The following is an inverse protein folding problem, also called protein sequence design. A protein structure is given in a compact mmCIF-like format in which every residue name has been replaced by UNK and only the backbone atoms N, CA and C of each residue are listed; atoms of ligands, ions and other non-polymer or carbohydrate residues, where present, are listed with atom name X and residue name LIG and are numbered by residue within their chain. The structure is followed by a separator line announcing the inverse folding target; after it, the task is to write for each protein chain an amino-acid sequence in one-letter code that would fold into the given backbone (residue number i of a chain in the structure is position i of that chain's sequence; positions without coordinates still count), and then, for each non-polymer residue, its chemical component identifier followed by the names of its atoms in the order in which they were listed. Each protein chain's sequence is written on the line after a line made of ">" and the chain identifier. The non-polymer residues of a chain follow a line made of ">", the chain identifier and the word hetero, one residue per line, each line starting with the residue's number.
data_IF_697090864373
#
_entry.id   IF_697090864373
#
_cell.length_a   1.000
_cell.length_b   1.000
_cell.length_c   1.000
_cell.angle_alpha   90.00
_cell.angle_beta   90.00
_cell.angle_gamma   90.00
#
_symmetry.space_group_name_H-M   'P 1'
#
loop_
_entity.id
_entity.type
_entity.pdbx_description
1 polymer ?
#
# COMPACT_ATOMS: atom_id res chain seq x y z
N UNK A 1 21.91 12.58 14.00
CA UNK A 1 21.85 12.76 12.12
C UNK A 1 21.58 11.66 11.83
N UNK A 2 20.11 11.67 11.04
CA UNK A 2 19.84 10.71 10.60
C UNK A 2 20.14 10.97 9.37
N UNK A 3 20.73 9.89 8.57
CA UNK A 3 21.09 10.01 7.22
C UNK A 3 19.53 9.16 6.25
N UNK A 4 18.88 10.22 5.86
CA UNK A 4 17.95 9.67 4.55
C UNK A 4 18.53 9.02 3.81
N UNK A 5 18.80 7.54 3.16
CA UNK A 5 18.70 7.35 2.17
C UNK A 5 17.42 7.46 1.20
N UNK A 6 18.11 8.40 0.25
CA UNK A 6 17.18 8.05 -0.91
C UNK A 6 17.16 7.22 -1.85
N UNK A 7 16.16 6.11 -1.72
CA UNK A 7 16.75 5.17 -2.41
C UNK A 7 16.29 5.66 -4.24
N UNK A 8 17.12 6.01 -5.08
CA UNK A 8 17.24 6.54 -6.52
C UNK A 8 16.22 5.24 -7.11
N UNK A 9 14.73 5.63 -7.84
CA UNK A 9 14.03 4.60 -8.50
C UNK A 9 15.18 4.25 -9.74
N UNK A 10 14.84 2.66 -9.81
CA UNK A 10 15.44 1.80 -10.90
C UNK A 10 14.53 2.90 -11.91
N UNK A 11 16.02 3.64 -12.58
CA UNK A 11 15.19 3.95 -14.16
C UNK A 11 14.69 3.10 -14.94
N UNK A 12 13.89 3.28 -15.66
CA UNK A 12 13.03 2.04 -16.25
C UNK A 12 14.15 2.76 -17.76
N UNK A 13 14.07 1.79 -18.48
CA UNK A 13 15.33 1.95 -19.82
C UNK A 13 14.66 2.62 -20.89
N UNK A 14 15.38 3.74 -21.77
CA UNK A 14 14.77 4.10 -22.97
C UNK A 14 14.75 3.33 -23.92
N UNK A 15 13.35 2.03 -23.51
CA UNK A 15 12.54 1.28 -24.81
C UNK A 15 11.55 1.83 -24.61
N UNK A 16 10.60 1.76 -25.60
CA UNK A 16 8.81 1.70 -25.65
C UNK A 16 8.04 1.44 -24.76
N UNK A 17 8.60 0.14 -24.02
CA UNK A 17 7.91 -0.26 -22.58
C UNK A 17 8.40 0.16 -21.69
N UNK A 18 9.45 1.17 -21.33
CA UNK A 18 10.17 1.45 -20.54
C UNK A 18 9.34 2.85 -20.52
N UNK A 19 9.07 3.61 -21.27
CA UNK A 19 8.74 5.02 -21.63
C UNK A 19 7.62 5.03 -20.96
N UNK A 20 6.64 3.85 -21.52
CA UNK A 20 5.32 3.42 -21.07
C UNK A 20 5.33 2.95 -19.64
N UNK A 21 6.38 3.10 -19.19
CA UNK A 21 5.94 2.01 -17.90
C UNK A 21 6.05 3.35 -16.48
N UNK A 22 7.41 4.45 -17.59
CA UNK A 22 7.47 5.82 -16.54
C UNK A 22 6.47 6.42 -16.43
N UNK A 23 5.63 6.97 -17.77
CA UNK A 23 4.83 7.46 -18.00
C UNK A 23 3.71 7.13 -17.01
N UNK A 24 3.38 5.95 -17.25
CA UNK A 24 1.87 5.24 -16.30
C UNK A 24 2.17 5.36 -14.96
N UNK A 25 3.84 5.04 -14.17
CA UNK A 25 4.04 5.13 -13.31
C UNK A 25 3.41 6.88 -12.54
N UNK A 26 4.17 7.84 -13.38
CA UNK A 26 3.81 8.88 -13.20
C UNK A 26 2.42 9.65 -13.46
N UNK A 27 1.58 9.11 -14.41
CA UNK A 27 -0.23 9.46 -14.40
C UNK A 27 -0.86 8.93 -13.29
N UNK A 28 -0.42 7.86 -12.55
CA UNK A 28 -1.31 6.51 -11.33
C UNK A 28 -0.75 7.57 -10.83
N UNK A 29 0.05 8.51 -9.93
CA UNK A 29 0.82 8.78 -9.01
C UNK A 29 0.22 10.21 -8.93
N UNK A 30 0.07 11.17 -9.92
CA UNK A 30 -0.40 12.65 -10.39
C UNK A 30 -1.75 13.03 -10.12
N UNK A 31 -2.64 11.82 -9.75
CA UNK A 31 -4.33 11.74 -9.53
C UNK A 31 -5.27 13.10 -10.18
N UNK A 32 -4.09 13.30 -11.19
CA UNK A 32 -4.90 14.36 -12.10
C UNK A 32 -5.72 13.67 -13.52
N UNK A 33 -7.08 13.92 -13.52
CA UNK A 33 -8.24 13.04 -14.63
C UNK A 33 -7.94 13.69 -15.70
N UNK A 34 -7.05 15.02 -16.13
CA UNK A 34 -6.86 15.11 -17.68
C UNK A 34 -5.22 14.31 -17.84
N UNK A 35 -5.24 14.60 -16.53
CA UNK A 35 -3.32 13.73 -17.07
C UNK A 35 -3.19 11.87 -17.30
N UNK A 36 -4.54 11.63 -17.15
CA UNK A 36 -4.84 10.40 -16.93
C UNK A 36 -5.60 9.92 -18.67
N UNK A 37 -6.72 11.41 -18.40
CA UNK A 37 -7.11 10.95 -20.22
C UNK A 37 -6.22 11.28 -20.93
N UNK A 38 -5.11 12.05 -21.32
CA UNK A 38 -4.48 12.38 -21.90
C UNK A 38 -2.84 11.19 -22.40
N UNK A 39 -3.03 10.20 -20.74
CA UNK A 39 -2.09 9.36 -21.33
C UNK A 39 -2.57 7.86 -21.73
N UNK A 40 -4.59 7.94 -21.73
CA UNK A 40 -5.23 6.66 -22.27
C UNK A 40 -5.38 7.19 -23.67
N UNK A 41 -5.22 8.26 -24.40
CA UNK A 41 -5.42 8.55 -25.70
C UNK A 41 -4.57 8.35 -26.72
N UNK A 42 -3.62 9.02 -25.74
CA UNK A 42 -1.61 8.33 -26.16
C UNK A 42 -1.31 7.37 -26.66
N UNK A 43 -1.85 6.22 -25.45
CA UNK A 43 -1.04 4.61 -25.29
C UNK A 43 -2.16 3.75 -25.73
N UNK A 44 -3.79 4.00 -24.81
CA UNK A 44 -4.39 2.70 -25.22
C UNK A 44 -5.03 2.82 -26.42
N UNK A 45 -5.12 1.69 -26.86
CA UNK A 45 -6.12 1.31 -27.87
C UNK A 45 -7.50 2.01 -27.72
N UNK A 46 -8.53 2.20 -28.62
CA UNK A 46 -9.93 2.30 -28.55
C UNK A 46 -10.49 0.95 -29.44
N UNK A 47 -11.84 -0.37 -28.52
CA UNK A 47 -11.66 0.60 -27.17
C UNK A 47 -11.14 0.43 -26.24
N UNK A 48 -11.14 0.67 -24.93
CA UNK A 48 -9.98 0.52 -24.17
C UNK A 48 -10.40 -0.81 -23.27
N UNK A 49 -9.00 -1.17 -23.18
CA UNK A 49 -9.30 -2.85 -22.58
C UNK A 49 -8.87 -2.81 -21.06
N UNK A 50 -9.74 -1.75 -20.70
CA UNK A 50 -10.61 -1.74 -18.95
C UNK A 50 -9.52 -0.34 -18.70
N UNK A 51 -10.13 0.58 -17.79
CA UNK A 51 -9.89 2.10 -17.29
C UNK A 51 -9.45 1.51 -16.07
N UNK A 52 -8.07 2.10 -15.40
CA UNK A 52 -7.94 2.19 -14.25
C UNK A 52 -8.59 2.76 -13.08
N UNK A 53 -9.49 1.86 -12.82
CA UNK A 53 -10.14 1.30 -11.08
C UNK A 53 -9.79 3.13 -10.66
N UNK A 54 -10.67 3.61 -9.97
CA UNK A 54 -10.82 5.31 -9.78
C UNK A 54 -9.96 5.07 -8.34
N UNK A 55 -10.74 3.81 -7.50
CA UNK A 55 -10.94 2.93 -6.11
C UNK A 55 -9.70 2.41 -6.12
N UNK A 56 -8.40 2.04 -6.97
CA UNK A 56 -7.14 2.09 -6.89
C UNK A 56 -6.51 2.28 -6.20
N UNK A 57 -6.25 3.87 -6.65
CA UNK A 57 -5.51 4.93 -6.47
C UNK A 57 -5.63 5.44 -5.19
N UNK A 58 -7.08 5.85 -5.05
CA UNK A 58 -7.26 5.77 -3.42
C UNK A 58 -6.62 4.72 -2.18
N UNK A 59 -6.82 3.62 -2.57
CA UNK A 59 -6.24 2.31 -1.66
C UNK A 59 -5.14 2.25 -1.89
N UNK A 60 -3.90 2.38 -2.98
CA UNK A 60 -2.60 2.44 -3.10
C UNK A 60 -1.74 3.84 -2.57
N UNK A 61 -2.29 4.75 -2.90
CA UNK A 61 -1.75 5.72 -2.55
C UNK A 61 -0.66 6.56 -4.03
N UNK A 62 -0.74 5.14 -5.02
CA UNK A 62 0.44 5.28 -6.13
C UNK A 62 1.43 4.07 -5.76
N UNK A 63 2.22 4.74 -6.54
CA UNK A 63 3.36 3.29 -6.63
C UNK A 63 4.42 4.29 -6.88
N UNK A 64 5.75 3.21 -6.14
CA UNK A 64 7.05 3.31 -6.05
C UNK A 64 7.32 1.98 -6.83
N UNK A 65 8.70 2.66 -8.27
CA UNK A 65 9.18 1.33 -8.24
C UNK A 65 10.29 0.92 -7.32
N UNK A 66 10.28 -0.22 -7.20
CA UNK A 66 11.47 -1.13 -6.67
C UNK A 66 12.03 -2.14 -7.76
N UNK A 67 11.64 -2.90 -8.34
CA UNK A 67 12.17 -3.14 -9.30
C UNK A 67 12.15 -3.96 -10.77
N UNK A 68 12.68 -3.79 -11.84
CA UNK A 68 12.56 -5.13 -13.10
C UNK A 68 12.91 -6.04 -12.96
N UNK A 69 12.11 -6.73 -13.28
CA UNK A 69 11.79 -8.29 -13.31
C UNK A 69 12.30 -8.88 -14.63
N UNK A 70 11.64 -7.89 -16.09
CA UNK A 70 12.50 -8.29 -16.91
C UNK A 70 11.90 -6.85 -17.92
N UNK A 71 13.30 -6.48 -18.54
CA UNK A 71 13.12 -5.71 -19.65
C UNK A 71 13.56 -5.73 -21.23
N UNK A 72 12.55 -5.54 -21.90
CA UNK A 72 12.76 -5.93 -23.40
C UNK A 72 12.41 -5.28 -24.19
N UNK A 73 12.51 -4.62 -25.28
CA UNK A 73 11.92 -3.48 -26.56
C UNK A 73 10.68 -3.20 -26.36
N UNK A 74 9.36 -4.22 -26.63
CA UNK A 74 8.06 -4.36 -26.14
C UNK A 74 7.63 -4.63 -24.64
N UNK A 75 8.03 -5.29 -24.03
CA UNK A 75 7.90 -6.27 -22.81
C UNK A 75 8.52 -5.84 -22.07
N UNK A 76 7.86 -5.44 -20.85
CA UNK A 76 8.61 -4.83 -19.46
C UNK A 76 7.43 -5.70 -18.31
N UNK A 77 8.51 -6.44 -17.52
CA UNK A 77 8.08 -6.61 -15.99
C UNK A 77 8.57 -5.51 -14.71
N UNK A 78 7.44 -5.41 -13.85
CA UNK A 78 8.12 -4.71 -13.20
C UNK A 78 7.70 -4.84 -11.66
N UNK A 79 8.18 -4.87 -10.71
CA UNK A 79 7.86 -4.84 -9.10
C UNK A 79 7.41 -3.53 -8.70
N UNK A 80 6.66 -3.35 -8.12
CA UNK A 80 5.53 -1.81 -7.52
C UNK A 80 5.60 -1.93 -5.97
N UNK A 81 5.80 -1.26 -5.35
CA UNK A 81 5.60 -0.95 -4.14
C UNK A 81 4.24 0.39 -3.81
N UNK A 82 3.46 -0.35 -3.16
CA UNK A 82 1.91 1.04 -3.20
C UNK A 82 2.75 2.02 -1.96
N UNK A 83 2.18 3.22 -2.25
CA UNK A 83 2.71 4.35 -1.71
C UNK A 83 2.10 4.49 0.06
N UNK A 84 0.65 3.68 0.15
CA UNK A 84 -0.29 3.99 1.80
C UNK A 84 -0.08 2.24 2.35
N UNK A 85 1.19 1.54 1.59
CA UNK A 85 1.25 -0.03 2.27
C UNK A 85 2.55 -0.63 1.82
N UNK A 86 3.29 -1.42 2.78
CA UNK A 86 3.85 -2.28 2.28
C UNK A 86 3.88 -3.26 1.21
N UNK A 87 2.41 -3.16 0.95
CA UNK A 87 2.02 -4.08 -0.37
C UNK A 87 2.96 -3.85 -1.38
N UNK A 88 3.05 -4.66 -2.24
CA UNK A 88 3.70 -5.24 -3.44
C UNK A 88 2.59 -5.31 -4.82
N UNK A 89 3.22 -5.25 -5.78
CA UNK A 89 2.55 -5.77 -7.00
C UNK A 89 3.01 -5.76 -7.85
N UNK A 90 3.02 -6.96 -9.08
CA UNK A 90 3.71 -6.96 -9.83
C UNK A 90 2.88 -6.59 -11.36
N UNK A 91 3.46 -5.38 -11.75
CA UNK A 91 2.85 -4.94 -12.91
C UNK A 91 3.92 -5.21 -14.43
N UNK A 92 3.10 -5.40 -15.48
CA UNK A 92 3.62 -6.20 -16.57
C UNK A 92 2.96 -5.27 -17.68
N UNK A 93 3.73 -4.78 -18.65
CA UNK A 93 3.58 -4.29 -19.73
C UNK A 93 3.57 -5.10 -21.27
N UNK A 94 2.86 -5.20 -21.72
CA UNK A 94 2.95 -5.32 -24.02
C UNK A 94 2.86 -4.23 -24.72
N UNK A 95 3.74 -3.90 -25.36
CA UNK A 95 3.07 -2.24 -26.18
C UNK A 95 3.65 -2.91 -27.59
N UNK A 96 3.11 -2.00 -28.43
CA UNK A 96 3.63 -2.32 -30.46
C UNK A 96 4.50 -1.42 -29.83
N UNK A 97 5.87 -1.74 -31.46
CA UNK A 97 6.37 -1.08 -31.73
C UNK A 97 6.43 0.42 -32.56
N UNK A 98 5.32 0.81 -32.17
CA UNK A 98 4.45 2.15 -33.13
C UNK A 98 5.50 3.15 -32.39
N UNK A 99 5.18 4.51 -32.88
CA UNK A 99 5.49 5.70 -32.37
C UNK A 99 4.13 6.26 -32.57
N UNK A 100 3.23 7.16 -31.03
CA UNK A 100 3.64 6.08 -29.89
C UNK A 100 3.45 5.11 -29.68
N UNK A 101 3.78 3.98 -29.15
CA UNK A 101 3.77 2.54 -28.60
C UNK A 101 2.00 2.57 -28.24
N UNK A 102 1.38 1.36 -28.19
CA UNK A 102 -0.26 1.27 -28.05
C UNK A 102 0.19 0.34 -27.15
N UNK A 103 -0.49 0.13 -25.67
CA UNK A 103 -0.49 -1.17 -24.52
C UNK A 103 -1.18 -1.65 -25.51
N UNK A 104 -0.92 -3.20 -25.96
CA UNK A 104 -1.32 -4.52 -26.08
C UNK A 104 -1.88 -5.52 -25.03
N UNK A 105 -0.95 -4.98 -24.27
CA UNK A 105 -1.86 -5.62 -22.56
C UNK A 105 -1.28 -4.87 -21.68
N UNK A 106 -1.92 -5.13 -20.38
CA UNK A 106 -1.46 -4.31 -19.09
C UNK A 106 -1.94 -5.41 -18.10
N UNK A 107 -1.15 -5.62 -17.05
CA UNK A 107 -1.64 -6.60 -15.78
C UNK A 107 -0.83 -5.67 -14.87
N UNK A 108 -1.84 -5.79 -13.82
CA UNK A 108 -1.84 -5.86 -12.20
C UNK A 108 -2.00 -5.95 -11.49
N UNK A 109 -0.70 -6.90 -10.18
CA UNK A 109 -1.49 -7.84 -9.34
C UNK A 109 -0.65 -7.40 -8.21
N UNK A 110 -1.16 -7.87 -7.40
CA UNK A 110 -1.01 -8.07 -6.06
C UNK A 110 0.07 -9.43 -5.80
N UNK A 111 1.66 -9.76 -5.43
CA UNK A 111 1.86 -10.82 -5.12
C UNK A 111 2.80 -10.08 -3.60
N UNK A 112 2.92 -11.40 -3.22
CA UNK A 112 4.08 -11.67 -2.13
C UNK A 112 5.15 -11.02 -1.98
N UNK A 113 5.27 -10.09 -0.68
CA UNK A 113 6.52 -9.37 -0.87
C UNK A 113 8.11 -10.30 -0.62
N UNK A 114 9.01 -10.07 -2.10
CA UNK A 114 9.67 -11.35 -2.60
C UNK A 114 11.01 -11.10 -1.21
N UNK A 115 11.68 -12.43 -1.17
CA UNK A 115 12.68 -12.58 -0.07
C UNK A 115 13.44 -11.07 -0.13
N UNK A 116 14.36 -10.80 -1.76
CA UNK A 116 14.86 -9.59 -1.76
C UNK A 116 14.54 -8.61 -1.46
N UNK A 117 13.60 -8.47 -1.22
CA UNK A 117 12.72 -7.07 -0.90
C UNK A 117 12.16 -7.26 0.73
N UNK A 118 12.80 -8.42 1.36
CA UNK A 118 12.13 -8.02 2.78
C UNK A 118 12.01 -6.79 3.63
N UNK A 119 11.19 -6.37 4.43
CA UNK A 119 11.27 -5.51 5.24
C UNK A 119 12.36 -5.49 6.48
N UNK A 120 13.03 -4.82 6.90
CA UNK A 120 13.83 -4.66 7.83
C UNK A 120 13.32 -5.40 9.21
N UNK A 121 13.67 -5.87 9.75
CA UNK A 121 12.91 -6.58 10.99
C UNK A 121 13.59 -4.93 12.23
N UNK A 122 12.59 -4.65 13.23
CA UNK A 122 13.24 -3.79 14.26
C UNK A 122 13.00 -4.24 15.60
N UNK A 123 13.69 -3.88 16.72
CA UNK A 123 13.33 -4.03 17.74
C UNK A 123 12.02 -3.71 18.59
N UNK A 124 11.54 -4.78 19.60
CA UNK A 124 9.87 -4.55 19.98
C UNK A 124 9.66 -3.20 20.26
N UNK A 125 10.62 -2.46 20.77
CA UNK A 125 10.41 -0.82 21.08
C UNK A 125 9.87 -0.11 19.95
N UNK A 126 10.93 -0.23 18.87
CA UNK A 126 10.90 0.57 17.67
C UNK A 126 10.09 -0.06 16.76
N UNK A 127 9.69 -0.66 16.42
CA UNK A 127 8.41 -1.30 16.26
C UNK A 127 7.32 -0.59 16.66
N UNK A 128 6.59 -1.51 17.75
CA UNK A 128 5.55 -0.07 18.67
C UNK A 128 5.49 1.59 18.19
N UNK A 129 6.84 1.91 18.43
CA UNK A 129 6.90 3.39 18.39
C UNK A 129 6.36 3.85 16.43
N UNK A 130 7.16 3.17 15.33
CA UNK A 130 6.67 2.88 14.37
C UNK A 130 5.76 2.63 13.79
N UNK A 131 4.83 1.94 14.53
CA UNK A 131 3.41 1.67 14.22
C UNK A 131 2.59 2.78 14.65
N UNK A 132 2.88 2.93 15.92
CA UNK A 132 2.29 4.68 16.51
C UNK A 132 2.54 5.69 15.69
N UNK A 133 3.45 5.75 14.95
CA UNK A 133 3.66 6.80 14.09
C UNK A 133 2.67 6.65 13.03
N UNK A 134 3.05 5.71 12.23
CA UNK A 134 2.26 4.99 11.09
C UNK A 134 0.81 5.49 11.30
N UNK A 135 0.25 4.75 11.77
CA UNK A 135 -1.48 4.91 12.40
C UNK A 135 -1.94 6.14 12.72
N UNK A 136 -0.90 7.47 13.21
CA UNK A 136 -0.96 8.60 13.41
C UNK A 136 -1.38 8.91 11.71
N UNK A 137 -0.13 9.18 11.20
CA UNK A 137 0.29 9.27 9.83
C UNK A 137 -1.36 8.72 8.86
N UNK A 138 -1.63 7.91 9.25
CA UNK A 138 -2.70 7.20 7.94
C UNK A 138 -4.34 8.06 8.54
N UNK A 139 -4.39 8.53 10.33
CA UNK A 139 -5.21 9.08 10.70
C UNK A 139 -5.71 10.52 9.87
N UNK A 140 -4.24 11.19 10.19
CA UNK A 140 -4.27 12.57 9.63
C UNK A 140 -4.52 12.84 8.15
N UNK A 141 -4.33 11.42 7.54
CA UNK A 141 -4.84 11.57 6.34
C UNK A 141 -6.20 10.72 5.63
N UNK A 142 -7.02 10.41 6.68
CA UNK A 142 -8.24 10.24 6.89
C UNK A 142 -8.60 8.63 6.30
N UNK A 143 -7.01 7.68 6.48
CA UNK A 143 -7.19 6.54 5.99
C UNK A 143 -7.27 5.61 6.96
N UNK A 144 -7.32 6.31 8.42
CA UNK A 144 -7.17 5.25 9.04
C UNK A 144 -8.10 5.90 10.66
N UNK A 145 -9.02 5.73 11.53
CA UNK A 145 -9.74 5.67 12.01
C UNK A 145 -10.19 4.95 13.22
N UNK A 146 -9.47 4.33 13.99
CA UNK A 146 -9.88 3.61 14.71
C UNK A 146 -8.97 2.76 15.77
N UNK A 147 -8.75 1.95 16.59
CA UNK A 147 -8.08 1.40 17.87
C UNK A 147 -7.01 0.40 17.03
N UNK A 148 -5.85 0.38 18.21
CA UNK A 148 -5.08 -0.98 17.92
C UNK A 148 -4.10 -1.27 19.00
N UNK A 149 -4.15 -2.56 19.46
CA UNK A 149 -4.05 -3.07 20.63
C UNK A 149 -2.60 -4.18 20.45
N UNK A 150 -1.63 -4.28 20.42
CA UNK A 150 -0.41 -5.27 20.62
C UNK A 150 -0.38 -5.58 22.03
N UNK A 151 -0.39 -6.87 22.00
CA UNK A 151 0.13 -7.33 23.58
C UNK A 151 1.49 -8.77 23.02
N UNK A 152 2.11 -8.77 24.13
CA UNK A 152 2.82 -10.29 24.20
C UNK A 152 2.92 -10.35 25.37
N UNK A 153 3.27 -11.84 25.49
CA UNK A 153 3.32 -12.98 27.14
C UNK A 153 1.69 -12.44 27.89
N UNK A 154 1.07 -12.39 27.36
CA UNK A 154 0.06 -11.94 27.94
C UNK A 154 -0.36 -10.15 28.81
N UNK A 155 0.39 -9.48 27.87
CA UNK A 155 1.09 -8.04 28.87
C UNK A 155 0.30 -7.49 27.41
N UNK A 156 -0.55 -6.50 27.69
CA UNK A 156 -0.35 -5.09 26.23
C UNK A 156 0.77 -4.62 26.65
N UNK A 157 1.48 -4.26 25.49
CA UNK A 157 2.56 -3.18 25.00
C UNK A 157 2.17 -2.33 24.55
N UNK A 158 1.16 -2.05 24.01
CA UNK A 158 0.36 -1.04 23.01
C UNK A 158 -1.15 -0.79 23.27
N UNK A 159 -1.65 -0.19 23.56
CA UNK A 159 -3.29 0.02 23.09
C UNK A 159 -3.87 1.74 22.96
N UNK A 160 -3.66 2.45 21.84
CA UNK A 160 -4.01 3.29 21.67
C UNK A 160 -5.01 3.45 19.91
N UNK A 161 -5.66 4.75 20.15
CA UNK A 161 -6.35 5.10 19.30
C UNK A 161 -6.64 6.56 18.45
N UNK A 162 -7.04 6.18 17.19
CA UNK A 162 -6.23 7.56 16.80
C UNK A 162 -8.01 8.05 15.36
N UNK A 163 -8.08 8.98 15.20
CA UNK A 163 -9.31 10.00 14.69
C UNK A 163 -10.70 10.01 14.99
N UNK A 164 -11.82 9.91 14.47
CA UNK A 164 -13.04 10.27 14.88
C UNK A 164 -13.85 9.28 14.35
N UNK A 165 -14.04 9.02 16.45
CA UNK A 165 -15.62 7.87 16.05
C UNK A 165 -17.26 8.51 14.78
N UNK A 166 -17.50 9.69 14.66
CA UNK A 166 -18.13 10.83 13.83
C UNK A 166 -17.46 11.42 13.59
N UNK A 167 -17.14 11.50 11.98
CA UNK A 167 -16.44 12.51 11.18
C UNK A 167 -17.12 13.70 11.15
N UNK A 168 -18.64 13.56 11.01
CA UNK A 168 -19.30 14.84 10.59
C UNK A 168 -19.28 15.41 12.43
N UNK A 169 -19.99 14.85 13.24
CA UNK A 169 -19.96 15.63 14.84
C UNK A 169 -18.54 15.75 15.37
N UNK A 170 -17.05 15.48 14.46
CA UNK A 170 -16.36 15.59 15.59
C UNK A 170 -15.68 14.86 16.37
N UNK A 171 -16.34 13.88 16.77
CA UNK A 171 -16.31 13.03 17.98
C UNK A 171 -15.11 12.03 18.17
N UNK A 172 -14.36 12.14 18.92
CA UNK A 172 -12.84 11.56 18.78
C UNK A 172 -13.23 10.15 19.00
N UNK A 173 -12.40 8.82 18.48
CA UNK A 173 -12.17 7.78 19.03
C UNK A 173 -11.60 7.83 20.64
N UNK A 174 -12.45 7.20 21.42
CA UNK A 174 -11.79 6.48 22.39
C UNK A 174 -11.72 5.46 23.02
N UNK A 175 -10.55 5.07 24.03
CA UNK A 175 -10.69 3.12 24.46
C UNK A 175 -11.89 2.96 24.45
N UNK A 176 -13.18 3.38 24.82
CA UNK A 176 -14.76 2.79 25.21
C UNK A 176 -15.33 2.54 23.90
N UNK A 177 -15.10 3.23 22.73
CA UNK A 177 -15.32 3.44 21.35
C UNK A 177 -15.71 2.17 20.54
N UNK A 178 -17.05 1.99 20.48
CA UNK A 178 -17.44 0.54 19.91
C UNK A 178 -17.55 0.48 18.23
N UNK A 179 -16.45 -0.23 17.70
CA UNK A 179 -17.01 -0.44 16.69
C UNK A 179 -17.85 -1.38 15.80
N UNK A 180 -18.44 -0.96 14.86
CA UNK A 180 -19.13 -2.05 14.62
C UNK A 180 -18.10 -3.36 13.65
N UNK A 181 -18.56 -4.34 13.51
CA UNK A 181 -17.55 -5.66 13.10
C UNK A 181 -18.06 -5.77 11.86
N UNK A 182 -19.28 -5.09 11.50
CA UNK A 182 -19.81 -5.93 9.50
C UNK A 182 -20.74 -4.97 8.95
N UNK A 183 -20.67 -4.92 7.95
CA UNK A 183 -21.94 -4.94 6.94
C UNK A 183 -20.97 -5.75 5.45
N UNK A 184 -21.87 -6.48 5.16
CA UNK A 184 -21.67 -6.74 3.61
C UNK A 184 -20.29 -7.76 3.34
N UNK A 185 -19.95 -8.98 3.76
CA UNK A 185 -18.33 -9.82 3.71
C UNK A 185 -16.99 -9.05 3.98
N UNK A 186 -17.37 -7.96 4.83
CA UNK A 186 -15.89 -6.81 4.54
C UNK A 186 -15.46 -6.84 5.93
N UNK A 187 -14.46 -7.61 6.34
CA UNK A 187 -14.39 -6.94 8.07
C UNK A 187 -13.37 -5.77 8.23
N UNK A 188 -13.91 -4.94 9.48
CA UNK A 188 -13.38 -3.38 9.61
C UNK A 188 -12.53 -3.82 10.71
N UNK A 189 -12.04 -4.67 11.06
CA UNK A 189 -10.72 -5.20 11.93
C UNK A 189 -10.02 -6.75 11.18
N UNK A 190 -8.92 -6.56 11.80
CA UNK A 190 -7.85 -7.37 11.70
C UNK A 190 -7.49 -8.09 13.30
N UNK A 191 -7.16 -9.37 13.07
CA UNK A 191 -6.55 -9.76 14.51
C UNK A 191 -5.85 -11.14 13.98
N UNK A 192 -4.23 -10.72 14.61
CA UNK A 192 -3.47 -11.97 14.11
C UNK A 192 -2.92 -12.25 15.21
N UNK A 193 -2.53 -13.60 15.85
CA UNK A 193 -2.06 -14.39 17.06
C UNK A 193 -0.76 -14.95 15.93
N UNK A 194 0.56 -14.61 16.89
CA UNK A 194 1.78 -15.69 16.64
C UNK A 194 2.41 -16.04 17.78
N UNK A 195 1.60 -16.99 17.91
CA UNK A 195 1.60 -18.26 18.95
C UNK A 195 3.77 -18.67 20.00
N UNK A 196 4.68 -18.80 18.30
CA UNK A 196 5.70 -19.02 19.14
C UNK A 196 6.61 -17.34 19.54
N UNK A 197 6.24 -16.43 18.83
CA UNK A 197 6.53 -14.84 19.32
C UNK A 197 5.99 -14.62 20.89
N UNK A 198 4.85 -15.31 20.83
CA UNK A 198 3.59 -14.64 22.21
C UNK A 198 2.97 -13.59 21.93
N UNK A 199 2.77 -13.36 20.42
CA UNK A 199 2.33 -11.89 19.96
C UNK A 199 1.00 -12.24 19.82
N UNK A 200 0.15 -10.97 19.77
CA UNK A 200 -1.50 -10.84 19.23
C UNK A 200 -1.00 -9.38 19.00
N UNK A 201 -1.20 -8.85 17.92
CA UNK A 201 -2.21 -7.64 17.63
C UNK A 201 -3.85 -7.87 16.99
N UNK A 202 -4.42 -7.01 17.66
CA UNK A 202 -5.62 -6.16 16.87
C UNK A 202 -5.88 -5.30 16.76
N UNK A 203 -6.24 -5.12 15.42
CA UNK A 203 -6.53 -3.47 14.95
C UNK A 203 -8.33 -3.85 14.30
N UNK A 204 -8.86 -2.58 15.10
CA UNK A 204 -10.30 -2.02 14.45
C UNK A 204 -10.44 -0.79 13.81
N UNK A 205 -11.30 -0.43 12.72
CA UNK A 205 -11.16 0.51 12.58
C UNK A 205 -12.75 1.00 12.10
N UNK A 206 -13.09 2.55 11.79
CA UNK A 206 -14.60 2.74 11.39
C UNK A 206 -14.35 3.22 9.82
N UNK A 207 -13.26 2.28 9.42
CA UNK A 207 -13.08 2.62 7.91
C UNK A 207 -13.14 1.13 6.96
N UNK A 208 -13.65 1.22 5.88
CA UNK A 208 -13.68 0.23 4.89
C UNK A 208 -12.26 -0.72 5.39
N UNK A 209 -11.55 -1.94 4.76
CA UNK A 209 -10.85 -2.31 4.38
C UNK A 209 -10.15 -1.89 3.29
N UNK A 210 -8.76 -1.88 3.24
CA UNK A 210 -7.97 -2.36 4.45
C UNK A 210 -7.48 -1.68 5.44
N UNK A 211 -8.29 -0.52 6.18
CA UNK A 211 -7.56 0.68 6.73
C UNK A 211 -6.86 -0.25 7.85
N UNK A 212 -7.79 -1.24 8.62
CA UNK A 212 -7.35 -1.90 10.08
C UNK A 212 -6.29 -2.91 9.35
N UNK A 213 -6.16 -3.49 8.54
CA UNK A 213 -5.25 -4.83 7.61
C UNK A 213 -3.84 -3.60 7.59
N UNK A 214 -3.93 -3.02 7.27
CA UNK A 214 -2.75 -2.15 6.44
C UNK A 214 -1.79 -1.89 7.51
N UNK A 215 -2.25 -1.42 8.95
CA UNK A 215 -1.85 -1.00 10.28
C UNK A 215 -0.92 -2.50 10.86
N UNK A 216 -1.95 -3.06 10.83
CA UNK A 216 -1.61 -4.74 11.38
C UNK A 216 -0.20 -5.36 10.34
N UNK A 217 -0.87 -4.98 8.88
CA UNK A 217 0.60 -5.60 7.93
C UNK A 217 1.95 -4.86 8.38
N UNK A 218 1.62 -3.80 8.65
CA UNK A 218 3.06 -2.58 8.84
C UNK A 218 3.60 -3.35 9.84
N UNK A 219 3.65 -3.52 10.98
CA UNK A 219 3.73 -3.89 12.57
C UNK A 219 3.98 -5.09 12.11
N UNK A 220 3.61 -6.25 11.13
CA UNK A 220 4.09 -7.44 11.51
C UNK A 220 5.40 -8.00 10.63
N UNK A 221 5.09 -7.02 10.04
CA UNK A 221 6.59 -7.61 8.76
C UNK A 221 7.67 -6.65 9.56
N UNK A 222 7.76 -5.78 10.55
CA UNK A 222 8.52 -5.09 11.29
C UNK A 222 8.83 -5.46 12.96
N UNK A 223 7.94 -6.25 13.53
CA UNK A 223 8.10 -7.06 14.86
C UNK A 223 9.23 -7.60 14.44
N UNK A 224 10.10 -8.35 16.10
CA UNK A 224 11.36 -9.02 15.92
C UNK A 224 10.40 -10.27 15.46
N UNK A 225 11.60 -11.17 14.76
CA UNK A 225 11.09 -12.29 14.33
C UNK A 225 11.46 -13.98 15.63
N UNK A 226 12.10 -13.42 16.45
CA UNK A 226 12.65 -14.14 17.56
C UNK A 226 11.98 -13.67 19.01
N UNK A 227 12.19 -14.24 19.75
CA UNK A 227 11.45 -14.54 21.55
C UNK A 227 12.35 -13.99 21.87
#
# INVERSE_FOLDING_TARGET
>A
MLATSVLAQPAAPQTPAGTVLTAWVTVFNSADPAVIRAFDETYRPAPPLGQLDPGLRQQTGGFTLLRLDKSEPTSIVAVLQEKNSDRVSRIEFVVSAEDPPKILRQTLRPIPRPADLQVQRMTEADALAALSARAGELADHDQFSGAVLVARHGKVLLHKVWGHANREAGTPVTSNSQFRIGSMNKMNGDLRVFPELAVVVAALSNLDPPAASRVVDFFTLRMPATR
#
